data_IF_184195368959
#
_entry.id   IF_184195368959
#
_cell.length_a   1.000
_cell.length_b   1.000
_cell.length_c   1.000
_cell.angle_alpha   90.00
_cell.angle_beta   90.00
_cell.angle_gamma   90.00
#
_symmetry.space_group_name_H-M   'P 1'
#
loop_
_entity.id
_entity.type
_entity.pdbx_description
1 polymer ?
#
# COMPACT_ATOMS: atom_id res chain seq x y z
N UNK A 1 57.02 1.37 -18.64
CA UNK A 1 55.58 0.91 -18.45
C UNK A 1 55.05 1.61 -19.27
N UNK A 2 54.55 1.69 -20.37
CA UNK A 2 53.15 2.45 -20.50
C UNK A 2 51.78 2.12 -20.32
N UNK A 3 51.41 3.19 -19.63
CA UNK A 3 49.83 2.92 -18.93
C UNK A 3 48.80 3.25 -19.95
N UNK A 4 48.23 2.00 -20.72
CA UNK A 4 47.70 1.69 -21.87
C UNK A 4 45.86 1.98 -21.19
N UNK A 5 45.51 3.42 -21.52
CA UNK A 5 44.02 4.07 -20.77
C UNK A 5 43.01 3.49 -21.89
N UNK A 6 43.15 1.94 -22.22
CA UNK A 6 41.92 1.09 -22.17
C UNK A 6 40.64 1.65 -21.20
N UNK A 7 39.25 2.57 -22.10
CA UNK A 7 38.32 3.01 -21.40
C UNK A 7 37.36 1.86 -21.15
N UNK A 8 37.98 0.78 -20.31
CA UNK A 8 37.69 -0.56 -20.38
C UNK A 8 36.20 -0.64 -19.37
N UNK A 9 36.10 0.64 -19.07
CA UNK A 9 34.27 0.86 -18.00
C UNK A 9 33.48 1.01 -18.85
N UNK A 10 32.08 0.43 -18.61
CA UNK A 10 31.04 0.92 -19.11
C UNK A 10 30.77 2.24 -19.07
N UNK A 11 29.96 3.02 -20.09
CA UNK A 11 29.68 4.36 -20.10
C UNK A 11 28.97 4.50 -19.41
N UNK A 12 29.44 5.95 -18.25
CA UNK A 12 28.36 6.39 -17.52
C UNK A 12 26.98 6.40 -17.46
N UNK A 13 26.05 5.89 -17.10
CA UNK A 13 24.36 5.49 -17.22
C UNK A 13 24.37 7.20 -17.58
N UNK A 14 23.42 6.93 -18.43
CA UNK A 14 22.46 8.05 -19.05
C UNK A 14 21.68 8.47 -17.76
N UNK A 15 21.62 10.17 -17.72
CA UNK A 15 20.95 10.77 -16.49
C UNK A 15 19.56 10.69 -16.86
N UNK A 16 18.38 10.03 -15.72
CA UNK A 16 16.83 9.85 -16.08
C UNK A 16 16.69 10.55 -15.28
N UNK A 17 15.52 11.04 -15.72
CA UNK A 17 15.10 12.08 -14.73
C UNK A 17 14.11 11.51 -13.80
N UNK A 18 13.95 11.62 -12.57
CA UNK A 18 13.17 10.93 -11.44
C UNK A 18 11.61 10.89 -12.00
N UNK A 19 11.35 9.61 -11.90
CA UNK A 19 9.58 9.34 -12.05
C UNK A 19 8.75 10.52 -11.62
N UNK A 20 7.88 11.27 -11.87
CA UNK A 20 7.30 11.91 -11.01
C UNK A 20 6.30 11.14 -9.89
N UNK A 21 6.29 11.25 -8.96
CA UNK A 21 5.69 10.50 -7.52
C UNK A 21 4.28 10.54 -8.15
N UNK A 22 3.70 9.38 -8.35
CA UNK A 22 2.58 9.10 -8.04
C UNK A 22 1.36 10.17 -7.13
N UNK A 23 0.81 11.27 -7.45
CA UNK A 23 0.38 11.82 -6.19
C UNK A 23 -0.87 11.74 -6.41
N UNK A 24 -1.50 10.97 -5.46
CA UNK A 24 -2.71 10.93 -4.96
C UNK A 24 -3.80 11.94 -5.36
N UNK A 25 -4.86 11.59 -6.72
CA UNK A 25 -5.84 12.44 -7.44
C UNK A 25 -7.07 12.48 -5.67
N UNK A 26 -7.31 13.48 -5.56
CA UNK A 26 -8.38 14.00 -4.26
C UNK A 26 -9.29 12.97 -4.21
N UNK A 27 -9.64 12.61 -4.81
CA UNK A 27 -11.01 11.53 -4.78
C UNK A 27 -10.13 10.22 -4.68
N UNK A 28 -8.86 10.01 -4.71
CA UNK A 28 -8.15 8.74 -4.01
C UNK A 28 -7.60 8.43 -2.70
N UNK A 29 -7.65 9.74 -2.01
CA UNK A 29 -7.24 10.67 -1.30
C UNK A 29 -8.36 9.98 0.11
N UNK A 30 -9.48 10.97 -0.55
CA UNK A 30 -10.77 10.74 0.45
C UNK A 30 -11.16 9.37 0.25
N UNK A 31 -11.28 8.32 -0.81
CA UNK A 31 -11.29 6.81 -0.74
C UNK A 31 -10.26 6.17 0.24
N UNK A 32 -9.14 6.84 0.76
CA UNK A 32 -8.39 5.86 1.50
C UNK A 32 -8.29 6.34 2.45
N UNK A 33 -8.59 8.15 2.99
CA UNK A 33 -9.11 8.35 4.14
C UNK A 33 -10.21 7.22 4.55
N UNK A 34 -11.62 7.14 3.65
CA UNK A 34 -12.37 6.24 4.07
C UNK A 34 -12.49 5.46 4.64
N UNK A 35 -11.35 4.42 3.71
CA UNK A 35 -10.80 2.93 3.87
C UNK A 35 -9.91 2.91 5.29
N UNK A 36 -8.91 3.60 5.42
CA UNK A 36 -8.61 4.22 7.02
C UNK A 36 -9.58 3.85 8.18
N UNK A 37 -10.46 4.72 7.84
CA UNK A 37 -11.35 5.63 9.06
C UNK A 37 -11.99 4.17 9.10
N UNK A 38 -12.68 3.62 7.83
CA UNK A 38 -13.52 2.11 7.96
C UNK A 38 -13.04 0.55 8.85
N UNK A 39 -11.29 1.25 8.46
CA UNK A 39 -10.66 -0.07 9.08
C UNK A 39 -10.53 0.36 10.67
N UNK A 40 -9.83 1.24 11.14
CA UNK A 40 -10.19 1.51 12.23
C UNK A 40 -11.89 1.35 13.38
N UNK A 41 -12.46 1.30 12.71
CA UNK A 41 -13.95 1.28 13.50
C UNK A 41 -14.21 0.03 13.57
N UNK A 42 -13.75 -0.79 12.04
CA UNK A 42 -13.60 -2.70 12.21
C UNK A 42 -12.82 -3.07 13.21
N UNK A 43 -11.69 -2.45 13.69
CA UNK A 43 -10.69 -2.93 14.92
C UNK A 43 -11.28 -2.13 16.07
N UNK A 44 -11.88 -1.54 16.30
CA UNK A 44 -12.93 -1.09 17.68
C UNK A 44 -14.17 -1.90 17.58
N UNK A 45 -14.49 -2.32 16.52
CA UNK A 45 -15.54 -3.33 16.27
C UNK A 45 -15.41 -4.83 16.33
N UNK A 46 -14.20 -5.41 16.43
CA UNK A 46 -13.41 -6.23 16.44
C UNK A 46 -13.41 -7.02 17.60
N UNK A 47 -13.33 -6.33 18.86
CA UNK A 47 -13.51 -7.11 20.32
C UNK A 47 -14.95 -6.98 20.52
N UNK A 48 -16.00 -5.98 19.99
CA UNK A 48 -17.30 -6.15 20.27
C UNK A 48 -18.16 -6.95 18.98
N UNK A 49 -17.94 -7.18 18.20
CA UNK A 49 -18.29 -7.63 16.91
C UNK A 49 -17.64 -9.33 16.93
N UNK A 50 -16.33 -10.24 17.50
CA UNK A 50 -16.31 -11.30 17.76
C UNK A 50 -17.14 -12.11 18.54
N UNK A 51 -18.16 -11.69 19.08
CA UNK A 51 -19.67 -12.16 19.79
C UNK A 51 -20.48 -11.86 18.92
N UNK A 52 -21.21 -10.70 18.60
CA UNK A 52 -22.29 -10.34 17.70
C UNK A 52 -21.94 -10.95 16.20
N UNK A 53 -20.54 -11.44 16.05
CA UNK A 53 -20.69 -11.13 14.35
C UNK A 53 -20.70 -13.50 14.50
N UNK A 54 -19.98 -14.05 15.13
CA UNK A 54 -20.25 -15.03 15.74
C UNK A 54 -21.95 -15.34 15.90
N UNK A 55 -22.65 -14.52 16.73
CA UNK A 55 -23.48 -15.10 17.15
C UNK A 55 -24.75 -15.15 15.92
N UNK A 56 -24.57 -13.94 15.61
CA UNK A 56 -25.33 -13.48 13.74
C UNK A 56 -24.82 -14.69 12.74
N UNK A 57 -23.39 -15.05 12.47
CA UNK A 57 -23.38 -16.44 11.83
C UNK A 57 -23.94 -17.55 12.34
N UNK A 58 -24.43 -17.90 14.04
CA UNK A 58 -24.54 -18.78 14.27
C UNK A 58 -26.15 -18.84 14.05
N UNK A 59 -26.83 -17.70 14.49
CA UNK A 59 -28.40 -17.48 14.34
C UNK A 59 -28.71 -18.02 12.76
N UNK A 60 -27.63 -17.53 11.92
CA UNK A 60 -28.04 -18.00 10.09
C UNK A 60 -27.88 -18.93 10.15
N UNK A 61 -27.10 -20.43 10.35
CA UNK A 61 -27.04 -21.49 10.39
C UNK A 61 -27.77 -22.72 11.08
N UNK A 62 -28.39 -21.51 12.01
CA UNK A 62 -29.55 -22.52 13.04
C UNK A 62 -30.79 -22.25 12.11
N UNK A 63 -30.73 -20.82 11.41
CA UNK A 63 -32.58 -20.62 11.11
C UNK A 63 -32.64 -21.36 9.62
#
# INVERSE_FOLDING_TARGET
>A
MYVDFRNDGPPPEPWKPERPKARLTGRQEKLLVWIVCFNLLMLFLGPLAGVTLLDAVIAYFRG
#
